data_IF_195692449044
#
_entry.id   IF_195692449044
#
_cell.length_a   1.000
_cell.length_b   1.000
_cell.length_c   1.000
_cell.angle_alpha   90.00
_cell.angle_beta   90.00
_cell.angle_gamma   90.00
#
_symmetry.space_group_name_H-M   'P 1'
#
loop_
_entity.id
_entity.type
_entity.pdbx_description
1 polymer ?
#
# COMPACT_ATOMS: atom_id res chain seq x y z
N UNK A 1 19.00 -1.35 -12.11
CA UNK A 1 17.42 -1.94 -12.59
C UNK A 1 16.25 -1.76 -11.31
N UNK A 2 15.72 -0.65 -11.01
CA UNK A 2 14.64 -0.90 -9.83
C UNK A 2 14.00 -2.26 -10.20
N UNK A 3 13.57 -2.86 -9.02
CA UNK A 3 13.07 -4.03 -8.79
C UNK A 3 11.37 -3.49 -9.24
N UNK A 4 11.19 -4.42 -9.70
CA UNK A 4 9.23 -4.02 -10.03
C UNK A 4 8.48 -3.62 -9.26
N UNK A 5 8.85 -4.51 -7.99
CA UNK A 5 8.30 -3.88 -6.58
C UNK A 5 8.31 -2.45 -6.39
N UNK A 6 9.75 -2.30 -6.75
CA UNK A 6 10.30 -0.51 -5.84
C UNK A 6 9.37 0.46 -6.69
N UNK A 7 9.53 0.32 -8.53
CA UNK A 7 9.20 1.03 -9.30
C UNK A 7 6.87 0.99 -9.26
N UNK A 8 6.22 0.01 -8.16
CA UNK A 8 5.27 -0.25 -8.04
C UNK A 8 4.55 0.70 -6.48
N UNK A 9 5.26 0.34 -6.09
CA UNK A 9 5.24 0.78 -4.46
C UNK A 9 5.30 2.39 -4.62
N UNK A 10 6.44 3.12 -5.46
CA UNK A 10 6.54 3.98 -5.44
C UNK A 10 5.48 4.88 -6.47
N UNK A 11 5.17 4.32 -7.43
CA UNK A 11 3.64 4.92 -8.28
C UNK A 11 3.01 4.72 -7.34
N UNK A 12 2.38 3.89 -6.72
CA UNK A 12 1.33 3.57 -5.51
C UNK A 12 1.42 4.80 -4.29
N UNK A 13 2.39 4.44 -3.89
CA UNK A 13 3.07 6.32 -2.87
C UNK A 13 2.17 7.53 -3.29
N UNK A 14 2.91 7.92 -4.86
CA UNK A 14 3.09 9.09 -5.31
C UNK A 14 1.05 9.17 -5.47
N UNK A 15 0.67 8.52 -5.49
CA UNK A 15 -0.79 8.54 -6.47
C UNK A 15 -1.76 8.34 -5.27
N UNK A 16 -1.04 7.45 -3.97
CA UNK A 16 -2.45 7.36 -2.66
C UNK A 16 -3.56 8.29 -2.63
N UNK A 17 -2.96 9.14 -2.84
CA UNK A 17 -4.14 10.11 -2.30
C UNK A 17 -5.38 10.78 -3.32
N UNK A 18 -4.75 10.19 -4.29
CA UNK A 18 -6.24 9.87 -5.85
C UNK A 18 -6.97 8.90 -6.08
N UNK A 19 -5.81 7.66 -5.89
CA UNK A 19 -6.40 5.69 -5.65
C UNK A 19 -7.19 5.72 -4.58
N UNK A 20 -6.99 6.48 -3.43
CA UNK A 20 -7.36 5.52 -2.13
C UNK A 20 -8.42 6.77 -1.52
N UNK A 21 -9.16 6.76 -0.99
CA UNK A 21 -10.28 7.80 -0.26
C UNK A 21 -9.92 7.16 0.89
N UNK A 22 -9.18 7.84 2.14
CA UNK A 22 -9.45 8.05 3.35
C UNK A 22 -10.43 7.71 3.84
N UNK A 23 -10.66 6.43 4.63
CA UNK A 23 -12.21 5.86 5.04
C UNK A 23 -12.54 5.59 6.51
N UNK A 24 -11.69 6.38 7.22
CA UNK A 24 -11.19 6.21 8.84
C UNK A 24 -10.81 4.91 9.41
N UNK A 25 -10.58 4.29 8.87
CA UNK A 25 -10.22 2.44 9.34
C UNK A 25 -8.48 2.78 9.07
N UNK A 26 -7.89 1.78 10.17
CA UNK A 26 -6.06 2.24 10.45
C UNK A 26 -5.18 1.23 9.34
N UNK A 27 -6.30 0.14 8.54
CA UNK A 27 -5.40 -0.69 7.44
C UNK A 27 -6.46 -0.47 6.55
N UNK A 28 -5.79 -0.87 5.48
CA UNK A 28 -6.79 -1.14 4.00
C UNK A 28 -5.95 -2.21 2.66
N UNK A 29 -6.46 -2.45 2.51
CA UNK A 29 -5.89 -4.00 1.53
C UNK A 29 -6.49 -3.24 0.18
N UNK A 30 -5.44 -3.28 -1.04
CA UNK A 30 -5.97 -3.15 -2.27
C UNK A 30 -5.01 -4.05 -3.47
N UNK A 31 -6.02 -4.22 -4.42
CA UNK A 31 -5.45 -5.61 -5.55
C UNK A 31 -5.03 -4.33 -6.94
N UNK A 32 -4.06 -4.71 -7.62
CA UNK A 32 -3.13 -3.87 -8.19
C UNK A 32 -3.25 -4.45 -9.67
N UNK A 33 -3.74 -3.83 -10.27
CA UNK A 33 -3.88 -4.57 -11.86
C UNK A 33 -2.76 -4.04 -12.65
N UNK A 34 -1.85 -4.42 -13.43
CA UNK A 34 -0.93 -3.71 -14.07
C UNK A 34 -1.19 -3.54 -15.60
N UNK A 35 -1.30 -2.49 -15.87
CA UNK A 35 -1.82 -2.24 -17.15
C UNK A 35 -0.81 -1.62 -18.17
N UNK A 36 0.34 -0.76 -17.88
CA UNK A 36 1.51 -0.05 -18.56
C UNK A 36 2.37 -0.61 -17.58
N UNK A 37 3.30 -1.39 -17.87
CA UNK A 37 4.70 -1.36 -16.54
C UNK A 37 5.55 -0.11 -16.85
N UNK A 38 6.00 0.30 -18.27
CA UNK A 38 6.71 1.31 -18.75
C UNK A 38 6.02 2.88 -18.24
N UNK A 39 4.79 2.57 -17.92
CA UNK A 39 3.92 3.88 -17.66
C UNK A 39 4.10 4.39 -15.65
N UNK A 40 4.81 2.85 -15.48
CA UNK A 40 5.08 2.82 -13.58
C UNK A 40 6.12 3.98 -13.22
N UNK A 41 7.29 4.27 -14.28
CA UNK A 41 8.19 5.13 -14.41
C UNK A 41 8.28 6.23 -14.39
N UNK A 42 6.97 6.60 -15.53
CA UNK A 42 6.60 8.34 -15.41
C UNK A 42 5.05 8.58 -14.73
N UNK A 43 5.18 7.43 -14.04
CA UNK A 43 3.69 7.80 -12.99
C UNK A 43 2.46 7.97 -13.46
N UNK A 44 2.31 7.19 -14.33
CA UNK A 44 0.96 7.41 -15.16
C UNK A 44 -0.04 6.82 -14.57
N UNK A 45 -1.40 7.97 -14.24
CA UNK A 45 -2.24 6.99 -13.99
C UNK A 45 -3.25 6.11 -14.22
N UNK A 46 -3.05 5.74 -15.55
CA UNK A 46 -3.46 4.78 -16.09
C UNK A 46 -2.31 3.52 -16.18
N UNK A 47 -1.49 3.04 -15.95
CA UNK A 47 -0.30 2.08 -15.41
C UNK A 47 -0.80 1.27 -14.71
N UNK A 48 -1.47 1.44 -13.41
CA UNK A 48 -2.20 0.43 -13.04
C UNK A 48 -3.31 1.04 -12.35
N UNK A 49 -4.52 -0.42 -12.34
CA UNK A 49 -5.86 0.38 -11.81
C UNK A 49 -5.98 -0.40 -10.64
N UNK A 50 -6.52 0.28 -9.63
CA UNK A 50 -6.57 0.07 -7.71
C UNK A 50 -7.77 -0.56 -8.26
N UNK A 51 -7.78 -1.36 -7.25
CA UNK A 51 -8.93 -2.18 -6.53
C UNK A 51 -9.46 -2.60 -4.90
N UNK A 52 -9.99 -1.55 -4.12
CA UNK A 52 -10.31 -2.01 -2.72
C UNK A 52 -11.07 -3.15 -2.62
N UNK A 53 -10.54 -3.91 -1.64
CA UNK A 53 -11.05 -5.37 -1.06
C UNK A 53 -11.41 -5.10 0.08
N UNK A 54 -10.75 -4.58 1.14
CA UNK A 54 -11.06 -5.14 2.40
C UNK A 54 -10.38 -3.70 3.42
N UNK A 55 -11.10 -3.37 4.71
CA UNK A 55 -10.70 -2.17 5.71
C UNK A 55 -10.33 -2.68 6.94
N UNK A 56 -9.79 -2.52 7.59
CA UNK A 56 -9.18 -3.29 9.21
C UNK A 56 -8.41 -2.34 9.77
N UNK A 57 -8.44 -3.00 11.38
CA UNK A 57 -7.88 -2.54 12.28
C UNK A 57 -6.52 -2.43 12.38
N UNK A 58 -5.60 -3.12 11.44
CA UNK A 58 -4.45 -3.56 11.30
C UNK A 58 -4.22 -4.41 9.66
N UNK A 59 -2.80 -4.05 9.69
CA UNK A 59 -2.42 -5.18 8.39
C UNK A 59 -2.63 -6.56 8.31
N UNK A 60 -2.46 -7.13 9.70
CA UNK A 60 -2.87 -8.70 9.80
C UNK A 60 -4.30 -9.14 9.57
N UNK A 61 -5.08 -8.52 10.20
CA UNK A 61 -6.63 -7.98 10.17
C UNK A 61 -6.85 -8.36 8.75
N UNK A 62 -6.43 -7.29 7.65
CA UNK A 62 -7.12 -7.41 6.61
C UNK A 62 -6.58 -8.46 5.71
N UNK A 63 -5.36 -8.96 5.90
CA UNK A 63 -4.79 -10.04 5.25
C UNK A 63 -5.20 -11.56 5.68
N UNK A 64 -6.14 -11.36 7.01
CA UNK A 64 -6.72 -12.63 7.33
C UNK A 64 -8.12 -12.58 7.03
N UNK A 65 -8.59 -11.29 6.17
CA UNK A 65 -9.80 -11.01 6.43
C UNK A 65 -10.56 -12.16 5.49
N UNK A 66 -11.65 -12.70 5.67
CA UNK A 66 -12.24 -14.30 4.73
C UNK A 66 -12.48 -13.05 3.87
N UNK A 67 -12.36 -13.46 2.23
CA UNK A 67 -12.42 -12.77 0.86
C UNK A 67 -11.32 -12.18 0.31
N UNK A 68 -10.11 -12.29 1.48
CA UNK A 68 -8.80 -11.57 0.56
C UNK A 68 -8.03 -12.77 0.02
N UNK A 69 -8.42 -13.98 -0.55
CA UNK A 69 -7.73 -14.73 -1.28
C UNK A 69 -7.92 -14.17 -2.66
N UNK A 70 -8.90 -13.65 -2.97
CA UNK A 70 -9.06 -12.53 -4.48
C UNK A 70 -7.80 -11.50 -4.72
N UNK A 71 -7.40 -11.27 -3.87
CA UNK A 71 -5.56 -10.46 -4.09
C UNK A 71 -5.28 -11.41 -4.58
N UNK A 72 -5.38 -13.22 -5.05
CA UNK A 72 -4.53 -13.79 -5.89
C UNK A 72 -4.77 -13.39 -7.25
N UNK A 73 -5.78 -12.79 -7.77
CA UNK A 73 -6.46 -12.52 -9.04
C UNK A 73 -5.72 -11.73 -9.74
N UNK A 74 -4.70 -10.62 -9.14
CA UNK A 74 -4.68 -9.27 -9.25
C UNK A 74 -2.64 -9.70 -9.12
N UNK A 75 -2.11 -8.70 -10.18
CA UNK A 75 -0.67 -8.53 -10.15
C UNK A 75 -0.23 -8.29 -9.28
N UNK A 76 -0.19 -7.75 -8.42
CA UNK A 76 0.10 -7.32 -6.58
C UNK A 76 -0.99 -6.91 -5.96
N UNK A 77 -0.51 -6.69 -4.54
CA UNK A 77 -1.69 -6.41 -3.75
C UNK A 77 -0.55 -5.28 -2.72
N UNK A 78 -1.29 -4.17 -2.41
CA UNK A 78 -1.10 -3.14 -1.32
C UNK A 78 -1.70 -3.03 -0.07
N UNK A 79 -1.34 -2.77 0.69
CA UNK A 79 -1.67 -2.86 2.17
C UNK A 79 -1.14 -1.30 2.47
N UNK A 80 -2.16 -0.44 2.67
CA UNK A 80 -1.58 0.89 3.42
C UNK A 80 -2.00 1.13 4.75
N UNK A 81 -1.59 0.98 5.91
CA UNK A 81 -1.60 1.35 7.27
C UNK A 81 -1.29 2.80 7.92
N UNK A 82 -2.51 3.38 8.46
CA UNK A 82 -2.19 4.68 8.50
C UNK A 82 -1.74 4.85 10.14
N UNK A 83 -1.04 5.52 10.91
CA UNK A 83 -0.19 5.47 12.25
C UNK A 83 -0.13 6.76 12.79
N UNK A 84 0.24 6.80 13.63
CA UNK A 84 0.86 8.10 14.29
C UNK A 84 2.29 7.54 15.34
N UNK A 85 3.23 8.00 14.58
CA UNK A 85 4.79 7.79 15.26
C UNK A 85 5.03 8.97 16.25
N UNK A 86 5.77 9.01 17.10
CA UNK A 86 6.37 9.74 18.15
C UNK A 86 7.50 10.18 17.11
N UNK A 87 7.85 11.13 16.96
CA UNK A 87 9.01 11.92 16.35
C UNK A 87 9.78 11.97 17.44
N UNK A 88 10.96 10.59 17.52
CA UNK A 88 12.32 11.24 17.65
C UNK A 88 13.13 12.72 17.89
N UNK A 89 12.48 13.54 19.04
CA UNK A 89 12.80 15.04 18.85
C UNK A 89 14.33 14.54 19.07
N UNK A 90 15.16 15.44 18.19
CA UNK A 90 16.57 15.89 18.54
C UNK A 90 16.38 16.70 19.27
N UNK A 91 16.69 16.47 20.74
CA UNK A 91 16.43 17.55 22.07
C UNK A 91 15.66 18.70 21.84
N UNK A 92 14.26 18.04 22.58
CA UNK A 92 13.38 19.21 22.82
C UNK A 92 13.53 19.79 23.73
N UNK A 93 13.44 20.99 23.95
CA UNK A 93 13.13 22.06 25.16
C UNK A 93 12.51 21.52 26.81
N UNK A 94 12.80 21.94 27.26
CA UNK A 94 12.08 21.35 28.64
C UNK A 94 10.76 21.93 28.79
N UNK A 95 9.92 20.69 28.58
CA UNK A 95 8.21 21.61 28.64
C UNK A 95 7.94 21.10 26.88
N UNK A 96 8.46 21.05 25.75
CA UNK A 96 7.77 20.66 24.36
C UNK A 96 7.29 18.93 24.29
N UNK A 97 5.88 19.16 24.50
CA UNK A 97 5.68 17.87 23.70
C UNK A 97 6.23 17.06 22.32
N UNK A 98 6.57 15.82 22.36
CA UNK A 98 6.88 15.60 20.88
C UNK A 98 5.98 15.50 20.00
N UNK A 99 6.06 15.96 19.06
CA UNK A 99 5.18 16.21 17.72
C UNK A 99 4.56 14.79 17.28
N UNK A 100 3.41 14.54 17.41
CA UNK A 100 2.72 13.23 17.09
C UNK A 100 2.81 13.89 15.34
N UNK A 101 3.40 12.81 14.71
CA UNK A 101 3.52 12.98 12.88
C UNK A 101 2.67 11.77 12.68
N UNK A 102 1.72 12.44 12.02
CA UNK A 102 0.75 11.13 10.88
C UNK A 102 2.05 10.45 10.16
N UNK A 103 1.54 9.16 10.41
CA UNK A 103 2.36 8.05 9.28
C UNK A 103 1.67 7.75 8.29
N UNK A 104 1.96 6.70 7.10
CA UNK A 104 1.59 6.29 6.64
C UNK A 104 2.39 5.37 6.18
N UNK A 105 2.04 3.77 6.27
CA UNK A 105 2.96 2.93 6.02
C UNK A 105 2.53 2.31 4.50
N UNK A 106 2.83 2.08 3.45
CA UNK A 106 2.80 1.24 1.82
C UNK A 106 3.08 0.17 1.90
N UNK A 107 2.79 -1.11 1.67
CA UNK A 107 3.47 -1.89 1.49
C UNK A 107 3.12 -2.80 0.09
N UNK A 108 3.50 -2.81 -1.05
CA UNK A 108 3.34 -4.07 -1.85
C UNK A 108 3.70 -4.99 -2.26
N UNK A 109 2.93 -6.03 -2.49
CA UNK A 109 3.86 -7.46 -2.73
C UNK A 109 3.10 -8.01 -3.87
N UNK A 110 4.57 -8.40 -4.87
CA UNK A 110 3.82 -9.19 -6.07
C UNK A 110 3.12 -10.31 -6.28
N UNK A 111 2.22 -11.08 -6.59
CA UNK A 111 2.10 -11.98 -6.65
C UNK A 111 2.36 -12.70 -8.25
N UNK A 112 3.22 -13.83 -7.77
CA UNK A 112 3.86 -14.56 -8.73
C UNK A 112 2.94 -15.64 -9.62
N UNK A 113 2.94 -15.44 -10.54
CA UNK A 113 2.10 -15.60 -11.68
C UNK A 113 2.20 -17.41 -12.03
N UNK A 114 3.26 -18.06 -11.42
CA UNK A 114 3.56 -19.18 -11.28
C UNK A 114 2.73 -20.06 -10.55
N UNK A 115 1.98 -19.77 -9.34
CA UNK A 115 1.24 -20.77 -8.79
C UNK A 115 -0.18 -20.94 -9.41
N UNK A 116 -0.23 -20.28 -10.70
CA UNK A 116 -1.65 -20.38 -11.51
C UNK A 116 -1.67 -21.52 -12.74
N UNK A 117 -0.54 -22.17 -12.40
CA UNK A 117 -0.47 -23.74 -13.14
C UNK A 117 0.36 -24.66 -12.57
N UNK A 118 -0.44 -25.65 -11.63
CA UNK A 118 -0.26 -27.04 -11.37
C UNK A 118 -1.98 -27.22 -10.96
N UNK A 119 -1.49 -28.34 -12.24
CA UNK A 119 -3.11 -29.24 -12.47
C UNK A 119 -3.79 -30.21 -11.48
#
# INVERSE_FOLDING_TARGET
>A
MNDLTERLTHWFEVRLDETVVPRGTFAQLFGLEIVDADGLDTGSPDAVRVYFICEGPDEFSVLAAPGTACVCDFDAAATVEYGWERRRSSAGRPGQFARKDRIRTVRVMLNDEDDRQQP
#
